data_IF_500217264759
#
_entry.id   IF_500217264759
#
_cell.length_a   1.000
_cell.length_b   1.000
_cell.length_c   1.000
_cell.angle_alpha   90.00
_cell.angle_beta   90.00
_cell.angle_gamma   90.00
#
_symmetry.space_group_name_H-M   'P 1'
#
loop_
_entity.id
_entity.type
_entity.pdbx_description
1 polymer ?
#
# COMPACT_ATOMS: atom_id res chain seq x y z
N UNK A 1 26.55 50.94 5.89
CA UNK A 1 25.78 49.85 5.00
C UNK A 1 24.67 49.60 5.81
N UNK A 2 23.60 49.66 5.79
CA UNK A 2 22.56 48.91 6.70
C UNK A 2 21.64 47.90 6.23
N UNK A 3 22.22 46.88 6.25
CA UNK A 3 21.55 45.71 5.72
C UNK A 3 20.71 45.54 6.14
N UNK A 4 19.59 45.37 5.84
CA UNK A 4 17.70 45.34 6.01
C UNK A 4 17.57 44.16 6.62
N UNK A 5 17.36 44.03 7.72
CA UNK A 5 16.85 42.67 8.79
C UNK A 5 15.83 41.99 8.17
N UNK A 6 15.17 42.89 7.78
CA UNK A 6 13.85 42.06 6.63
C UNK A 6 14.19 40.73 5.56
N UNK A 7 15.27 41.33 5.02
CA UNK A 7 15.59 40.36 3.87
C UNK A 7 15.96 38.93 4.66
N UNK A 8 16.54 39.01 5.80
CA UNK A 8 16.90 37.62 6.56
C UNK A 8 15.51 36.72 7.06
N UNK A 9 14.44 37.43 7.38
CA UNK A 9 12.87 37.15 7.74
C UNK A 9 12.27 36.26 6.64
N UNK A 10 12.60 37.32 5.32
CA UNK A 10 11.98 36.23 4.05
C UNK A 10 12.51 35.02 3.87
N UNK A 11 13.68 35.10 4.16
CA UNK A 11 14.56 33.55 3.72
C UNK A 11 14.57 32.44 4.57
N UNK A 12 13.81 32.76 5.99
CA UNK A 12 13.23 32.20 6.78
C UNK A 12 12.12 31.26 6.82
N UNK A 13 11.06 31.66 6.21
CA UNK A 13 9.53 31.34 5.50
C UNK A 13 9.86 30.23 4.61
N UNK A 14 10.91 29.67 3.77
CA UNK A 14 10.90 29.15 2.82
C UNK A 14 11.11 27.44 3.05
N UNK A 15 11.48 27.56 4.23
CA UNK A 15 12.03 25.86 4.46
C UNK A 15 10.64 25.35 5.69
N UNK A 16 9.59 25.62 5.06
CA UNK A 16 8.38 24.56 5.23
C UNK A 16 8.47 23.61 4.74
N UNK A 17 9.30 22.65 5.34
CA UNK A 17 9.73 20.91 3.99
C UNK A 17 8.43 20.42 4.45
N UNK A 18 7.86 20.05 3.10
CA UNK A 18 6.93 19.34 3.95
C UNK A 18 6.92 18.01 3.66
N UNK A 19 7.17 17.89 5.33
CA UNK A 19 6.95 16.56 6.16
C UNK A 19 5.63 15.06 4.97
N UNK A 20 5.82 14.75 4.17
CA UNK A 20 4.74 13.87 3.64
C UNK A 20 4.91 12.91 4.80
N UNK A 21 4.01 12.95 5.56
CA UNK A 21 3.48 11.70 6.68
C UNK A 21 2.94 10.62 5.92
N UNK A 22 3.27 9.16 6.03
CA UNK A 22 3.39 8.18 4.99
C UNK A 22 1.99 7.74 5.82
N UNK A 23 0.58 7.75 5.28
CA UNK A 23 -0.44 7.42 6.11
C UNK A 23 -0.76 5.98 5.62
N UNK A 24 -0.94 5.15 6.98
CA UNK A 24 -1.11 3.58 6.28
C UNK A 24 -2.36 3.80 5.94
N UNK A 25 -2.58 2.95 4.48
CA UNK A 25 -3.85 2.44 4.08
C UNK A 25 -4.50 1.06 4.19
N UNK A 26 -5.90 1.08 4.98
CA UNK A 26 -6.55 -0.06 5.59
C UNK A 26 -7.05 -0.87 4.10
N UNK A 27 -7.19 -2.11 3.98
CA UNK A 27 -7.83 -2.86 3.33
C UNK A 27 -8.27 -4.07 3.62
N UNK A 28 -9.96 -4.23 3.88
CA UNK A 28 -10.11 -5.42 4.36
C UNK A 28 -10.05 -6.55 2.73
N UNK A 29 -9.36 -7.52 3.07
CA UNK A 29 -8.65 -8.67 2.25
C UNK A 29 -10.38 -9.07 0.97
N UNK A 30 -9.84 -8.48 -0.41
CA UNK A 30 -10.95 -8.19 -1.49
C UNK A 30 -10.78 -9.74 -1.85
N UNK A 31 -12.05 -10.52 -1.77
CA UNK A 31 -12.39 -12.06 -2.60
C UNK A 31 -12.84 -11.40 -3.41
N UNK A 32 -14.10 -10.70 -4.35
CA UNK A 32 -14.32 -10.66 -5.54
C UNK A 32 -13.71 -9.32 -6.57
N UNK A 33 -13.44 -8.54 -6.09
CA UNK A 33 -13.11 -7.47 -6.78
C UNK A 33 -11.81 -7.06 -6.69
N UNK A 34 -10.65 -7.06 -7.24
CA UNK A 34 -9.50 -6.97 -6.96
C UNK A 34 -9.46 -5.18 -6.47
N UNK A 35 -8.86 -5.29 -5.16
CA UNK A 35 -8.71 -3.85 -4.94
C UNK A 35 -7.32 -3.78 -5.13
N UNK A 36 -7.05 -1.89 -5.89
CA UNK A 36 -6.52 -1.75 -6.71
C UNK A 36 -4.96 -0.98 -5.27
N UNK A 37 -4.03 -0.61 -5.62
CA UNK A 37 -2.50 -0.72 -4.93
C UNK A 37 -1.46 0.01 -5.83
N UNK A 38 -1.50 1.23 -5.59
CA UNK A 38 -0.17 2.33 -5.67
C UNK A 38 1.24 1.85 -5.60
N UNK A 39 1.95 1.13 -6.24
CA UNK A 39 2.75 0.64 -5.87
C UNK A 39 4.10 1.92 -6.64
N UNK A 40 4.83 2.57 -5.53
CA UNK A 40 6.12 3.57 -6.29
C UNK A 40 7.02 3.30 -7.08
N UNK A 41 7.36 3.80 -7.86
CA UNK A 41 8.64 3.69 -8.78
C UNK A 41 9.59 3.73 -8.14
N UNK A 42 10.87 3.06 -8.42
CA UNK A 42 12.16 3.01 -7.56
C UNK A 42 11.98 2.87 -6.06
N UNK A 43 11.07 3.14 -5.24
CA UNK A 43 11.15 3.22 -3.74
C UNK A 43 10.31 1.30 -3.07
N UNK A 44 10.21 1.06 -2.52
CA UNK A 44 9.44 -0.11 -1.62
C UNK A 44 8.22 -0.01 -1.02
N UNK A 45 7.42 0.26 -1.09
CA UNK A 45 5.94 -0.02 0.09
C UNK A 45 6.24 -1.33 0.70
N UNK A 46 5.61 -1.30 1.81
CA UNK A 46 4.94 -2.58 2.96
C UNK A 46 3.67 -3.00 2.60
N UNK A 47 3.15 -4.21 2.37
CA UNK A 47 2.42 -4.64 2.79
C UNK A 47 1.94 -5.71 3.79
N UNK A 48 1.18 -5.17 4.86
CA UNK A 48 0.90 -6.27 5.64
C UNK A 48 0.10 -7.11 6.43
N UNK A 49 0.42 -8.01 6.35
CA UNK A 49 -0.95 -8.96 6.57
C UNK A 49 -1.24 -9.41 7.83
N UNK A 50 -2.17 -10.12 8.20
CA UNK A 50 -2.80 -10.44 9.66
C UNK A 50 -1.91 -11.82 10.17
N UNK A 51 -1.47 -12.78 8.49
CA UNK A 51 -0.40 -14.00 8.71
C UNK A 51 0.26 -14.02 7.65
N UNK A 52 1.23 -14.81 7.68
CA UNK A 52 2.62 -15.48 6.62
C UNK A 52 1.73 -15.54 5.39
N UNK A 53 1.57 -15.05 4.08
CA UNK A 53 1.16 -15.25 2.85
C UNK A 53 1.70 -16.62 2.38
N UNK A 54 0.89 -17.48 1.95
CA UNK A 54 1.58 -18.68 1.40
C UNK A 54 2.30 -18.83 0.05
N UNK A 55 1.51 -18.38 -0.78
CA UNK A 55 1.88 -17.76 -2.40
C UNK A 55 1.66 -16.57 -2.96
N UNK A 56 2.20 -15.77 -3.88
CA UNK A 56 1.86 -14.55 -4.80
C UNK A 56 2.18 -15.09 -5.81
N UNK A 57 1.30 -14.40 -6.78
CA UNK A 57 1.49 -14.90 -8.59
C UNK A 57 1.90 -13.27 -8.86
N UNK A 58 3.50 -13.20 -9.21
CA UNK A 58 2.97 -11.68 -10.05
C UNK A 58 3.41 -11.87 -11.94
N UNK A 59 2.51 -10.69 -11.93
CA UNK A 59 2.46 -11.00 -13.59
C UNK A 59 4.27 -10.30 -13.58
N UNK A 60 4.12 -10.66 -14.95
CA UNK A 60 5.53 -10.90 -16.07
C UNK A 60 6.55 -9.53 -14.93
N UNK A 61 7.57 -9.88 -14.42
CA UNK A 61 8.93 -8.99 -14.46
C UNK A 61 8.84 -7.28 -14.41
N UNK A 62 7.93 -6.75 -13.80
CA UNK A 62 7.29 -5.26 -13.57
C UNK A 62 7.55 -5.24 -12.05
N UNK A 63 7.34 -5.76 -11.21
CA UNK A 63 7.13 -5.61 -9.88
C UNK A 63 8.21 -6.68 -9.42
N UNK A 64 8.90 -5.92 -8.44
CA UNK A 64 10.12 -6.97 -7.10
C UNK A 64 9.22 -7.32 -5.97
N UNK A 65 8.99 -8.69 -5.42
CA UNK A 65 8.45 -9.36 -4.38
C UNK A 65 9.39 -9.52 -3.13
N UNK A 66 9.76 -8.81 -1.98
CA UNK A 66 10.23 -9.48 -1.11
C UNK A 66 9.55 -9.34 0.63
N UNK A 67 9.56 -11.24 0.88
CA UNK A 67 9.01 -11.72 1.26
C UNK A 67 9.93 -11.21 2.87
N UNK A 68 9.14 -11.06 3.96
CA UNK A 68 9.39 -9.69 5.31
C UNK A 68 8.46 -10.69 6.41
N UNK A 69 9.05 -11.69 6.79
CA UNK A 69 7.78 -12.41 7.99
C UNK A 69 7.14 -12.48 7.62
N UNK A 70 5.15 -11.87 8.12
CA UNK A 70 4.68 -11.92 6.92
C UNK A 70 3.80 -10.83 6.58
N UNK A 71 4.96 -9.99 6.08
CA UNK A 71 4.84 -8.71 5.11
C UNK A 71 5.42 -8.78 3.93
N UNK A 72 4.63 -7.89 2.90
CA UNK A 72 5.61 -7.70 1.32
C UNK A 72 6.10 -7.04 0.88
N UNK A 73 7.11 -6.45 0.88
CA UNK A 73 7.90 -5.60 0.19
C UNK A 73 7.70 -5.55 -1.41
N UNK A 74 7.03 -4.80 -1.69
CA UNK A 74 6.86 -4.48 -2.96
C UNK A 74 7.47 -3.63 -3.52
N UNK A 75 8.08 -3.35 -4.58
CA UNK A 75 8.56 -1.99 -5.63
C UNK A 75 8.66 -2.37 -6.91
N UNK A 76 7.98 -1.12 -7.50
CA UNK A 76 7.62 -1.44 -9.22
C UNK A 76 9.21 -0.87 -9.89
N UNK A 77 9.60 -1.46 -10.66
CA UNK A 77 10.42 -2.11 -11.66
C UNK A 77 10.77 -0.99 -12.54
N UNK A 78 9.27 -0.84 -13.71
CA UNK A 78 9.01 -0.15 -14.69
C UNK A 78 7.59 0.85 -14.17
N UNK A 79 8.12 2.33 -15.10
CA UNK A 79 6.29 2.92 -15.04
C UNK A 79 5.60 2.45 -15.58
N UNK A 80 4.44 3.04 -15.47
CA UNK A 80 3.29 2.57 -16.30
C UNK A 80 2.64 1.09 -16.51
N UNK A 81 3.59 0.41 -15.38
CA UNK A 81 3.32 -1.40 -14.89
C UNK A 81 2.15 -1.67 -14.53
N UNK A 82 1.26 -2.58 -14.77
CA UNK A 82 0.46 -3.22 -14.32
C UNK A 82 0.67 -4.92 -14.10
N UNK A 83 -0.18 -5.38 -12.65
CA UNK A 83 0.21 -6.59 -12.29
C UNK A 83 -0.83 -7.02 -11.52
N UNK A 84 -1.58 -8.03 -11.44
CA UNK A 84 -2.60 -9.07 -10.31
C UNK A 84 -1.91 -9.32 -9.46
N UNK A 85 -1.93 -9.25 -8.45
CA UNK A 85 -1.25 -10.18 -6.79
C UNK A 85 -2.84 -10.92 -6.31
N UNK A 86 -2.28 -12.24 -6.69
CA UNK A 86 -3.27 -12.83 -5.60
C UNK A 86 -2.42 -13.30 -3.95
N UNK A 87 -2.68 -13.01 -3.12
CA UNK A 87 -2.27 -13.58 -1.90
C UNK A 87 -3.07 -14.75 -0.83
N UNK A 88 -3.00 -15.79 -0.99
CA UNK A 88 -3.47 -16.76 0.24
C UNK A 88 -3.56 -16.58 1.18
N UNK A 89 -4.64 -16.18 2.23
CA UNK A 89 -4.45 -16.26 3.57
C UNK A 89 -5.02 -17.54 4.14
N UNK A 90 -4.40 -18.47 4.56
CA UNK A 90 -5.39 -19.46 5.26
C UNK A 90 -5.77 -20.36 3.98
N UNK A 91 -7.59 -20.19 4.11
CA UNK A 91 -8.10 -20.37 2.90
C UNK A 91 -8.82 -19.49 2.68
N UNK A 92 -8.69 -18.25 2.29
CA UNK A 92 -8.78 -17.21 1.40
C UNK A 92 -8.12 -17.09 1.02
N UNK A 93 -8.41 -15.95 -0.36
CA UNK A 93 -7.40 -15.68 -1.96
C UNK A 93 -7.86 -14.15 -1.22
N UNK A 94 -6.81 -13.37 -1.18
CA UNK A 94 -7.26 -11.60 -1.45
C UNK A 94 -6.35 -11.42 -2.66
N UNK A 95 -7.64 -10.58 -3.94
CA UNK A 95 -7.17 -10.12 -4.66
C UNK A 95 -6.69 -8.99 -5.16
N UNK A 96 -5.33 -8.49 -5.93
CA UNK A 96 -4.63 -7.09 -5.67
C UNK A 96 -4.67 -6.38 -7.30
N UNK A 97 -4.93 -5.06 -7.62
CA UNK A 97 -4.39 -4.83 -9.02
C UNK A 97 -2.89 -4.02 -8.43
N UNK A 98 -2.05 -4.51 -8.62
CA UNK A 98 -0.65 -3.30 -9.22
C UNK A 98 -0.62 -2.45 -9.55
N UNK A 99 -0.49 -1.43 -9.56
CA UNK A 99 -0.02 -0.51 -10.34
C UNK A 99 0.84 0.50 -9.85
N UNK A 100 2.05 0.72 -11.26
CA UNK A 100 3.21 1.67 -11.13
C UNK A 100 2.84 2.88 -10.89
N UNK A 101 3.61 3.86 -9.62
CA UNK A 101 3.21 5.21 -10.18
C UNK A 101 4.52 6.04 -9.63
N UNK A 102 5.01 7.05 -10.36
CA UNK A 102 5.84 7.81 -9.44
C UNK A 102 5.75 8.91 -8.73
N UNK A 103 3.97 9.22 -8.84
CA UNK A 103 3.70 10.22 -7.79
C UNK A 103 3.48 9.57 -6.58
N UNK A 104 1.82 9.95 -6.21
CA UNK A 104 1.39 9.29 -4.80
C UNK A 104 1.08 7.40 -5.06
N UNK A 105 1.83 7.37 -4.53
CA UNK A 105 2.05 6.14 -4.19
C UNK A 105 1.55 5.54 -2.60
N UNK A 106 0.98 4.70 -2.38
CA UNK A 106 0.99 4.04 -1.22
C UNK A 106 1.80 3.13 -0.21
N UNK A 107 2.52 3.98 0.88
CA UNK A 107 3.58 3.24 1.65
C UNK A 107 3.56 2.23 2.40
N UNK A 108 2.75 2.01 2.91
CA UNK A 108 1.43 0.76 3.52
C UNK A 108 0.67 0.29 3.62
N UNK A 109 0.50 -0.77 3.37
CA UNK A 109 -1.02 -1.14 3.11
C UNK A 109 -1.60 -2.35 3.69
N UNK A 110 -2.13 -2.08 5.04
CA UNK A 110 -2.39 -3.03 6.17
C UNK A 110 -3.85 -3.78 5.78
N UNK A 111 -3.53 -5.21 5.64
CA UNK A 111 -4.48 -6.02 5.29
C UNK A 111 -5.69 -6.22 6.46
N UNK A 112 -6.77 -6.48 6.48
CA UNK A 112 -7.55 -6.80 7.11
C UNK A 112 -8.64 -8.07 6.87
N UNK A 113 -8.30 -9.18 7.70
CA UNK A 113 -9.87 -10.15 7.82
C UNK A 113 -11.27 -9.56 7.23
N UNK A 114 -12.09 -9.72 6.66
CA UNK A 114 -13.69 -9.85 6.51
C UNK A 114 -14.22 -10.11 7.75
N UNK A 115 -15.02 -8.98 8.16
CA UNK A 115 -15.21 -9.21 9.33
C UNK A 115 -16.63 -10.44 9.34
N UNK A 116 -16.80 -11.34 10.04
CA UNK A 116 -17.87 -12.78 9.84
C UNK A 116 -19.39 -11.81 10.12
N UNK A 117 -20.05 -12.07 9.13
CA UNK A 117 -21.18 -11.99 9.42
C UNK A 117 -22.55 -12.55 10.35
N UNK A 118 -22.45 -12.72 11.03
CA UNK A 118 -23.45 -13.21 11.95
C UNK A 118 -24.76 -13.16 11.41
N UNK A 119 -25.52 -14.23 10.76
CA UNK A 119 -26.81 -14.34 10.27
C UNK A 119 -27.17 -14.74 11.54
N UNK A 120 -28.61 -14.15 11.72
CA UNK A 120 -30.01 -14.03 12.92
C UNK A 120 -30.50 -15.16 12.60
N UNK A 121 -30.24 -16.48 12.86
CA UNK A 121 -31.38 -17.44 12.24
C UNK A 121 -32.44 -17.33 13.16
N UNK A 122 -34.14 -16.65 12.67
CA UNK A 122 -35.04 -16.39 13.24
C UNK A 122 -35.40 -18.18 13.23
N UNK A 123 -35.80 -18.87 14.30
CA UNK A 123 -36.45 -20.03 14.76
C UNK A 123 -37.80 -19.87 14.70
N UNK A 124 -38.89 -20.74 13.25
CA UNK A 124 -39.84 -20.38 13.12
C UNK A 124 -40.45 -21.95 14.00
N UNK A 125 -41.24 -21.34 15.17
CA UNK A 125 -41.91 -22.69 16.35
C UNK A 125 -42.88 -23.08 15.74
#
# INVERSE_FOLDING_TARGET
MKINKFIFMAFSLLLCSKSAFAKARYITCPEKYPATIRVPLGDAMIMEFPEKPKHSLPGKNAFDFQYIGKDIGIKSLRENSKANLFVYLGKKRCAFKLISVSGRADDIVVIKYPKEKFVEVKYVK
#
